data_IF_096276506020
#
_entry.id   IF_096276506020
#
_cell.length_a   1.000
_cell.length_b   1.000
_cell.length_c   1.000
_cell.angle_alpha   90.00
_cell.angle_beta   90.00
_cell.angle_gamma   90.00
#
_symmetry.space_group_name_H-M   'P 1'
#
loop_
_entity.id
_entity.type
_entity.pdbx_description
1 polymer ?
#
# COMPACT_ATOMS: atom_id res chain seq x y z
N UNK A 1 4.95 -24.47 -5.13
CA UNK A 1 3.78 -25.25 -4.86
C UNK A 1 3.31 -25.81 -3.49
N UNK A 2 4.24 -25.56 -2.45
CA UNK A 2 4.23 -25.59 -0.89
C UNK A 2 3.44 -24.11 -0.09
N UNK A 3 3.73 -22.90 -0.75
CA UNK A 3 2.85 -21.44 -0.35
C UNK A 3 1.39 -21.52 -0.06
N UNK A 4 0.61 -22.63 -0.69
CA UNK A 4 -0.61 -22.76 -0.86
C UNK A 4 -0.84 -23.74 0.40
N UNK A 5 -0.70 -25.03 0.91
CA UNK A 5 -1.17 -25.19 2.13
C UNK A 5 -0.52 -24.89 3.29
N UNK A 6 0.77 -24.51 3.39
CA UNK A 6 1.02 -23.52 4.53
C UNK A 6 0.48 -22.17 4.80
N UNK A 7 -0.05 -22.10 4.12
CA UNK A 7 -0.93 -20.20 4.30
C UNK A 7 -1.93 -20.61 4.71
N UNK A 8 -2.85 -21.90 3.81
CA UNK A 8 -4.29 -21.85 4.21
C UNK A 8 -4.01 -22.88 5.89
N UNK A 9 -2.77 -23.52 6.00
CA UNK A 9 -2.99 -24.16 7.65
C UNK A 9 -2.62 -23.01 8.48
N UNK A 10 -1.88 -22.03 8.07
CA UNK A 10 -1.56 -20.88 9.19
C UNK A 10 -2.94 -20.05 9.21
N UNK A 11 -3.32 -19.84 8.24
CA UNK A 11 -4.83 -19.13 8.38
C UNK A 11 -5.82 -20.57 9.38
N UNK A 12 -6.47 -21.21 9.00
CA UNK A 12 -6.85 -22.50 10.08
C UNK A 12 -6.12 -22.13 11.83
N UNK A 13 -5.15 -21.85 11.67
CA UNK A 13 -4.70 -22.17 12.81
C UNK A 13 -4.84 -20.72 13.42
N UNK A 14 -4.71 -19.39 12.86
CA UNK A 14 -5.13 -18.33 13.67
C UNK A 14 -6.49 -17.92 13.84
N UNK A 15 -7.71 -18.55 13.23
CA UNK A 15 -8.74 -18.32 12.96
C UNK A 15 -9.32 -19.23 14.70
N UNK A 16 -8.25 -20.72 14.51
CA UNK A 16 -8.92 -21.49 15.62
C UNK A 16 -8.18 -21.11 17.05
N UNK A 17 -7.22 -20.27 16.71
CA UNK A 17 -6.59 -19.58 17.92
C UNK A 17 -6.92 -18.44 18.35
N UNK A 18 -7.21 -17.59 17.41
CA UNK A 18 -7.19 -15.81 17.88
C UNK A 18 -9.09 -15.52 17.53
N UNK A 19 -9.80 -15.89 16.57
CA UNK A 19 -10.79 -15.79 15.80
C UNK A 19 -11.38 -14.33 17.34
N UNK A 20 -11.78 -14.70 18.27
CA UNK A 20 -12.44 -13.43 19.17
C UNK A 20 -12.07 -12.36 19.14
N UNK A 21 -10.36 -12.11 19.11
CA UNK A 21 -9.70 -11.05 19.18
C UNK A 21 -9.91 -10.47 17.56
N UNK A 22 -10.06 -11.07 16.53
CA UNK A 22 -9.95 -10.90 15.18
C UNK A 22 -11.47 -10.33 15.03
N UNK A 23 -12.49 -11.25 15.35
CA UNK A 23 -14.19 -10.85 15.27
C UNK A 23 -14.26 -9.58 16.13
N UNK A 24 -13.24 -9.09 17.10
CA UNK A 24 -13.56 -7.60 17.91
C UNK A 24 -14.34 -8.15 19.03
N UNK A 25 -14.78 -9.28 19.31
CA UNK A 25 -15.55 -9.64 20.40
C UNK A 25 -14.81 -9.49 21.82
N UNK A 26 -13.94 -9.42 21.75
CA UNK A 26 -12.30 -8.88 22.83
C UNK A 26 -11.63 -8.15 22.02
N UNK A 27 -11.60 -7.07 23.02
CA UNK A 27 -10.54 -6.10 22.61
C UNK A 27 -9.30 -6.56 22.78
N UNK A 28 -8.33 -6.50 21.67
CA UNK A 28 -6.73 -7.23 22.03
C UNK A 28 -6.29 -6.20 22.85
N UNK A 29 -5.46 -6.75 24.15
CA UNK A 29 -5.09 -5.72 25.32
C UNK A 29 -3.62 -5.29 24.47
N UNK A 30 -3.11 -5.72 23.37
CA UNK A 30 -1.97 -5.65 22.49
C UNK A 30 -1.84 -4.82 21.53
N UNK A 31 -3.19 -4.98 20.70
CA UNK A 31 -3.80 -4.36 19.38
C UNK A 31 -3.07 -4.63 18.46
N UNK A 32 -2.46 -5.67 18.57
CA UNK A 32 -1.74 -6.82 17.53
C UNK A 32 -3.01 -7.91 16.42
N UNK A 33 -4.09 -7.91 17.03
CA UNK A 33 -5.44 -8.63 16.01
C UNK A 33 -6.06 -8.29 15.77
N UNK A 34 -6.07 -7.08 15.39
CA UNK A 34 -7.54 -6.18 15.02
C UNK A 34 -7.99 -6.20 14.01
N UNK A 35 -7.82 -7.66 12.84
CA UNK A 35 -8.32 -7.75 12.00
C UNK A 35 -8.75 -6.22 11.15
N UNK A 36 -7.99 -5.51 11.01
CA UNK A 36 -7.94 -4.06 10.41
C UNK A 36 -8.71 -4.06 8.92
N UNK A 37 -7.53 -5.38 8.25
CA UNK A 37 -8.02 -5.23 6.68
C UNK A 37 -9.68 -5.84 6.45
N UNK A 38 -9.84 -6.88 7.19
CA UNK A 38 -11.59 -7.59 7.13
C UNK A 38 -12.64 -6.57 7.70
N UNK A 39 -11.87 -6.13 9.07
CA UNK A 39 -13.43 -4.65 9.34
C UNK A 39 -13.42 -3.45 8.14
N UNK A 40 -12.17 -3.25 7.40
CA UNK A 40 -12.61 -2.39 6.09
C UNK A 40 -13.22 -2.78 5.47
N UNK A 41 -12.91 -4.16 4.70
CA UNK A 41 -13.65 -4.80 3.54
C UNK A 41 -15.02 -4.84 4.18
N UNK A 42 -15.02 -5.74 5.17
CA UNK A 42 -16.65 -5.41 5.41
C UNK A 42 -17.38 -4.15 5.77
N UNK A 43 -16.64 -3.06 5.92
CA UNK A 43 -17.34 -1.93 6.29
C UNK A 43 -17.90 -1.25 4.94
N UNK A 44 -17.05 -1.24 4.41
CA UNK A 44 -16.92 -1.02 2.41
C UNK A 44 -18.32 -1.55 1.92
N UNK A 45 -18.28 -3.04 1.54
CA UNK A 45 -19.11 -4.24 1.11
C UNK A 45 -20.75 -3.48 1.97
N UNK A 46 -20.76 -3.23 3.20
CA UNK A 46 -21.85 -3.04 3.89
C UNK A 46 -22.44 -1.48 3.37
N UNK A 47 -21.28 -0.66 3.36
CA UNK A 47 -21.98 0.50 3.27
C UNK A 47 -22.64 0.66 1.39
N UNK A 48 -21.78 -0.48 0.61
CA UNK A 48 -22.29 -0.37 -0.86
C UNK A 48 -23.78 -1.17 -0.87
N UNK A 49 -24.33 -2.15 0.31
CA UNK A 49 -24.89 -2.87 0.20
C UNK A 49 -26.12 -2.22 0.67
N UNK A 50 -25.89 -1.38 2.00
CA UNK A 50 -27.02 -0.76 2.74
C UNK A 50 -27.48 0.95 1.65
N UNK A 51 -26.75 1.57 1.33
CA UNK A 51 -26.95 3.00 0.82
C UNK A 51 -27.20 2.99 -0.67
N UNK A 52 -26.73 1.93 -1.30
CA UNK A 52 -26.76 1.80 -2.35
C UNK A 52 -25.71 2.51 -3.34
N UNK A 53 -25.34 2.51 -4.75
CA UNK A 53 -24.85 3.22 -5.74
C UNK A 53 -25.14 4.49 -5.69
N UNK A 54 -26.14 4.57 -6.08
CA UNK A 54 -27.17 5.88 -6.74
C UNK A 54 -27.22 6.64 -5.67
N UNK A 55 -27.31 6.34 -4.41
CA UNK A 55 -27.30 7.43 -3.20
C UNK A 55 -25.77 7.85 -2.85
N UNK A 56 -24.47 6.81 -2.51
CA UNK A 56 -23.42 6.93 -2.42
C UNK A 56 -22.79 7.96 -3.61
N UNK A 57 -23.15 7.74 -4.64
CA UNK A 57 -22.34 8.64 -5.68
C UNK A 57 -22.86 10.24 -5.60
N UNK A 58 -24.34 9.99 -5.45
CA UNK A 58 -24.84 11.36 -5.53
C UNK A 58 -24.11 12.57 -4.07
N UNK A 59 -23.65 11.74 -3.11
CA UNK A 59 -23.20 12.41 -2.07
C UNK A 59 -21.53 13.01 -2.62
N UNK A 60 -21.76 14.47 -2.28
CA UNK A 60 -20.73 15.66 -2.33
C UNK A 60 -19.38 14.84 -2.22
N UNK A 61 -19.02 13.80 -1.30
CA UNK A 61 -17.54 13.41 -1.15
C UNK A 61 -17.63 12.42 -2.04
N UNK A 62 -18.24 11.61 -2.70
CA UNK A 62 -18.23 10.78 -3.29
C UNK A 62 -18.56 10.76 -5.36
N UNK A 63 -19.01 12.21 -5.22
CA UNK A 63 -19.64 12.60 -6.95
C UNK A 63 -17.92 12.69 -7.57
N UNK A 64 -17.15 13.27 -6.84
CA UNK A 64 -15.52 13.38 -7.40
C UNK A 64 -15.48 11.48 -7.84
N UNK A 65 -15.38 10.68 -7.35
CA UNK A 65 -14.98 9.57 -7.90
C UNK A 65 -15.73 9.20 -9.17
N UNK A 66 -16.64 9.69 -9.63
CA UNK A 66 -17.33 9.51 -10.81
C UNK A 66 -16.31 10.13 -11.98
N UNK A 67 -15.58 11.13 -11.71
CA UNK A 67 -14.91 11.54 -12.96
C UNK A 67 -13.56 11.12 -12.74
N UNK A 68 -13.23 10.24 -12.37
CA UNK A 68 -12.42 9.60 -12.65
C UNK A 68 -12.26 8.59 -12.96
N UNK A 69 -13.50 8.06 -13.99
CA UNK A 69 -14.09 6.89 -15.62
C UNK A 69 -13.80 7.89 -16.81
N UNK A 70 -13.97 9.41 -16.69
CA UNK A 70 -13.82 9.54 -17.79
C UNK A 70 -12.54 10.23 -18.49
N UNK A 71 -11.73 10.73 -16.82
CA UNK A 71 -10.48 10.86 -16.57
C UNK A 71 -9.59 9.56 -17.18
N UNK A 72 -9.92 8.74 -16.56
CA UNK A 72 -8.80 7.53 -17.46
C UNK A 72 -9.44 7.19 -18.65
N UNK A 73 -10.39 7.31 -19.20
CA UNK A 73 -10.66 6.80 -20.65
C UNK A 73 -9.99 8.24 -21.48
N UNK A 74 -10.35 9.24 -21.37
CA UNK A 74 -8.96 10.46 -21.83
C UNK A 74 -7.71 10.54 -21.42
N UNK A 75 -7.30 10.04 -20.51
CA UNK A 75 -5.90 10.34 -20.20
C UNK A 75 -4.62 9.42 -21.48
N UNK A 76 -5.13 8.38 -21.74
CA UNK A 76 -4.21 7.58 -23.17
C UNK A 76 -4.59 8.45 -24.40
N UNK A 77 -6.05 8.81 -24.76
CA UNK A 77 -5.90 9.22 -25.43
C UNK A 77 -4.93 10.69 -25.66
N UNK A 78 -5.08 11.50 -24.66
CA UNK A 78 -4.15 12.78 -24.59
C UNK A 78 -2.53 12.34 -24.85
N UNK A 79 -1.92 11.43 -23.73
CA UNK A 79 -0.74 10.96 -24.81
C UNK A 79 -0.39 10.66 -25.52
N UNK A 80 -1.43 9.85 -26.29
CA UNK A 80 -1.34 9.92 -27.77
C UNK A 80 -1.41 10.71 -28.61
N UNK A 81 -2.20 12.11 -28.45
CA UNK A 81 -1.71 13.06 -29.52
C UNK A 81 -0.39 13.98 -29.22
N UNK A 82 -0.12 13.62 -27.78
CA UNK A 82 0.65 14.36 -27.38
C UNK A 82 2.45 13.76 -28.23
N UNK A 83 2.49 12.54 -28.24
CA UNK A 83 2.79 11.37 -28.90
C UNK A 83 3.02 11.96 -30.03
N UNK A 84 2.20 12.05 -31.43
CA UNK A 84 1.91 12.75 -32.72
C UNK A 84 2.46 14.12 -32.71
N UNK A 85 2.61 15.17 -32.15
CA UNK A 85 3.09 16.40 -31.78
C UNK A 85 4.48 16.73 -31.51
N UNK A 86 4.71 15.64 -30.54
CA UNK A 86 6.08 15.80 -29.81
C UNK A 86 7.08 15.10 -29.79
N UNK A 87 7.41 14.45 -31.09
CA UNK A 87 7.91 12.74 -31.24
C UNK A 87 9.16 12.88 -30.31
N UNK A 88 9.73 14.17 -30.12
CA UNK A 88 11.25 14.17 -29.32
C UNK A 88 11.01 13.97 -28.63
N UNK A 89 9.98 14.37 -27.64
CA UNK A 89 9.40 14.09 -25.93
C UNK A 89 9.58 12.25 -25.46
N UNK A 90 9.66 11.79 -26.36
CA UNK A 90 9.58 10.51 -25.99
C UNK A 90 8.47 9.98 -25.13
N UNK A 91 7.23 10.42 -25.02
CA UNK A 91 5.90 10.16 -24.13
C UNK A 91 5.58 8.48 -24.07
N UNK A 92 5.90 8.05 -25.34
CA UNK A 92 6.00 6.24 -25.56
C UNK A 92 6.18 5.72 -23.88
N UNK A 93 7.45 6.46 -23.10
CA UNK A 93 7.95 5.76 -22.09
C UNK A 93 7.04 5.96 -20.37
N UNK A 94 5.27 6.91 -21.62
CA UNK A 94 4.57 7.60 -20.18
C UNK A 94 3.23 6.64 -20.30
N UNK A 95 3.17 5.77 -19.25
CA UNK A 95 2.14 4.50 -19.06
C UNK A 95 0.99 5.81 -18.15
N UNK A 96 0.04 6.04 -18.58
CA UNK A 96 -1.02 6.52 -17.34
C UNK A 96 -1.71 5.41 -16.83
N UNK A 97 -2.03 4.42 -17.28
CA UNK A 97 -2.63 2.94 -16.50
C UNK A 97 -1.56 2.43 -15.43
N UNK A 98 -0.33 2.53 -15.19
CA UNK A 98 0.45 2.23 -13.91
C UNK A 98 0.52 3.83 -13.06
N UNK A 99 0.34 4.99 -13.72
CA UNK A 99 0.49 6.36 -13.11
C UNK A 99 -1.09 6.65 -12.09
N UNK A 100 -2.40 6.13 -12.75
CA UNK A 100 -3.19 6.28 -12.35
C UNK A 100 -3.91 4.94 -11.26
N UNK A 101 -3.41 4.14 -11.37
CA UNK A 101 -2.96 2.96 -10.10
C UNK A 101 -2.48 2.98 -8.84
N UNK A 102 -1.24 3.74 -9.04
CA UNK A 102 -0.66 4.40 -8.11
C UNK A 102 -1.12 5.80 -7.76
N UNK A 103 -1.58 6.99 -8.05
CA UNK A 103 -2.76 7.59 -7.96
C UNK A 103 -3.99 7.19 -6.95
N UNK A 104 -4.75 5.91 -7.31
CA UNK A 104 -5.90 5.36 -6.55
C UNK A 104 -5.11 4.93 -4.95
N UNK A 105 -4.27 4.45 -5.22
CA UNK A 105 -3.82 3.79 -3.65
C UNK A 105 -3.31 5.04 -2.94
N UNK A 106 -3.01 6.56 -3.05
CA UNK A 106 -3.41 7.33 -2.23
C UNK A 106 -3.75 7.68 -1.64
N UNK A 107 -3.34 7.50 -0.18
CA UNK A 107 -5.03 7.59 0.55
C UNK A 107 -4.43 9.34 1.59
N UNK A 108 -4.81 10.34 1.34
CA UNK A 108 -4.57 11.21 1.26
C UNK A 108 -3.89 12.54 2.60
N UNK A 109 -3.16 11.12 3.30
CA UNK A 109 -2.22 11.49 4.35
C UNK A 109 -0.68 11.61 3.63
N UNK A 110 -0.31 13.23 4.44
CA UNK A 110 1.00 12.71 4.00
C UNK A 110 1.95 11.98 5.05
N UNK A 111 2.23 10.65 4.24
CA UNK A 111 3.28 9.71 4.81
C UNK A 111 4.22 10.13 4.08
N UNK A 112 5.48 9.40 4.84
CA UNK A 112 6.88 9.69 3.95
C UNK A 112 6.84 8.04 3.14
N UNK A 113 6.06 7.46 3.37
CA UNK A 113 6.24 5.79 2.80
C UNK A 113 6.19 6.55 0.99
N UNK A 114 5.33 6.77 0.37
CA UNK A 114 5.16 6.94 -1.24
C UNK A 114 6.11 7.84 -1.78
N UNK A 115 6.25 8.68 -0.56
CA UNK A 115 7.79 9.84 -1.02
C UNK A 115 9.27 9.31 -1.27
N UNK A 116 9.61 8.06 0.00
CA UNK A 116 10.49 7.79 -0.05
C UNK A 116 10.03 6.65 -1.20
N UNK A 117 9.74 5.58 -1.50
CA UNK A 117 9.04 4.73 -2.37
C UNK A 117 9.73 5.51 -3.91
N UNK A 118 9.29 7.12 -4.22
CA UNK A 118 9.50 7.37 -5.46
C UNK A 118 10.90 8.11 -5.86
N UNK A 119 11.54 8.53 -4.21
CA UNK A 119 12.87 8.42 -4.38
C UNK A 119 13.50 7.54 -4.70
N UNK A 120 13.59 6.46 -4.06
CA UNK A 120 14.19 5.31 -3.88
C UNK A 120 13.42 4.69 -5.24
N UNK A 121 12.84 4.49 -5.88
CA UNK A 121 12.63 4.16 -7.30
C UNK A 121 13.49 4.82 -8.30
N UNK A 122 13.53 6.16 -8.20
CA UNK A 122 13.95 7.37 -9.01
C UNK A 122 15.52 6.78 -8.87
N UNK A 123 16.07 6.76 -8.03
CA UNK A 123 17.28 6.65 -7.76
C UNK A 123 17.64 5.21 -8.24
N UNK A 124 16.95 4.15 -8.01
CA UNK A 124 17.32 2.87 -8.74
C UNK A 124 17.16 2.46 -10.24
N UNK A 125 15.75 3.22 -10.67
CA UNK A 125 15.62 3.22 -12.14
C UNK A 125 15.76 3.65 -12.90
N UNK A 126 16.13 5.26 -12.20
CA UNK A 126 16.41 6.41 -13.72
C UNK A 126 17.86 6.93 -13.62
N UNK A 127 18.82 6.82 -12.00
CA UNK A 127 20.12 7.42 -11.89
C UNK A 127 20.48 5.78 -12.11
N UNK A 128 21.03 4.90 -11.43
CA UNK A 128 21.51 4.21 -11.69
C UNK A 128 21.58 3.51 -13.15
N UNK A 129 20.09 3.45 -13.53
CA UNK A 129 20.23 2.68 -15.05
C UNK A 129 20.64 3.74 -16.14
N UNK A 130 20.76 5.20 -16.10
CA UNK A 130 20.90 6.04 -17.23
C UNK A 130 22.36 6.11 -16.81
N UNK A 131 23.49 6.04 -15.55
CA UNK A 131 24.74 6.46 -15.41
C UNK A 131 25.51 5.54 -15.17
N UNK A 132 25.15 3.92 -14.59
CA UNK A 132 25.89 2.67 -14.42
C UNK A 132 24.98 1.56 -14.60
N UNK A 133 24.41 1.25 -16.08
CA UNK A 133 23.76 0.66 -16.47
C UNK A 133 24.66 -0.97 -15.97
N UNK A 134 26.00 -1.30 -16.43
CA UNK A 134 26.37 -2.45 -16.16
C UNK A 134 26.12 -2.64 -14.46
N UNK A 135 26.15 -2.00 -13.86
CA UNK A 135 26.15 -1.99 -11.98
C UNK A 135 24.93 -2.73 -12.07
N UNK A 136 23.59 -1.96 -12.72
CA UNK A 136 22.58 -2.01 -12.23
C UNK A 136 21.52 -3.39 -12.82
N UNK A 137 22.37 -3.76 -14.13
CA UNK A 137 22.16 -5.05 -14.81
C UNK A 137 22.74 -5.88 -13.97
N UNK A 138 23.65 -6.15 -13.57
CA UNK A 138 24.39 -7.15 -12.36
C UNK A 138 23.83 -7.20 -10.94
N UNK A 139 23.19 -6.24 -10.49
CA UNK A 139 23.09 -6.09 -8.99
C UNK A 139 21.56 -5.86 -8.92
N UNK A 140 20.78 -5.48 -9.66
CA UNK A 140 19.16 -4.78 -9.49
C UNK A 140 18.27 -5.88 -9.07
N UNK A 141 18.59 -7.22 -9.67
CA UNK A 141 17.60 -8.39 -9.53
C UNK A 141 18.12 -8.66 -8.03
N UNK A 142 19.34 -8.89 -7.74
CA UNK A 142 19.70 -9.28 -6.82
C UNK A 142 19.30 -8.37 -5.50
N UNK A 143 19.66 -7.28 -5.80
CA UNK A 143 19.43 -6.26 -4.53
C UNK A 143 17.81 -6.31 -4.13
N UNK A 144 16.71 -6.63 -5.06
CA UNK A 144 15.61 -6.31 -5.16
C UNK A 144 15.26 -8.09 -4.29
N UNK A 145 15.71 -9.06 -4.50
CA UNK A 145 15.38 -10.23 -3.88
C UNK A 145 15.66 -9.97 -2.02
N UNK A 146 16.71 -9.48 -1.95
CA UNK A 146 17.51 -9.22 -0.65
C UNK A 146 16.96 -8.56 0.21
N UNK A 147 16.18 -7.26 -0.76
CA UNK A 147 15.29 -6.25 0.19
C UNK A 147 13.85 -6.91 0.20
N UNK A 148 13.53 -7.93 -0.75
CA UNK A 148 12.17 -8.96 -0.51
C UNK A 148 12.59 -10.01 0.94
N UNK A 149 13.42 -10.19 0.93
CA UNK A 149 13.68 -11.15 1.90
C UNK A 149 14.18 -10.78 3.19
N UNK A 150 14.83 -9.77 3.32
CA UNK A 150 14.95 -8.52 4.55
C UNK A 150 13.61 -8.12 4.97
N UNK A 151 12.79 -7.90 4.47
CA UNK A 151 11.48 -7.43 4.87
C UNK A 151 10.68 -8.64 4.98
N UNK A 152 10.61 -9.72 4.80
CA UNK A 152 9.83 -10.74 4.88
C UNK A 152 10.52 -11.47 6.01
N UNK A 153 11.54 -11.52 5.96
CA UNK A 153 12.29 -11.61 7.73
C UNK A 153 11.88 -11.10 8.88
N UNK A 154 12.61 -9.30 8.77
CA UNK A 154 12.16 -8.81 9.44
C UNK A 154 10.31 -8.83 9.93
N UNK A 155 9.26 -8.89 9.34
CA UNK A 155 7.61 -9.03 9.46
C UNK A 155 7.74 -10.18 10.50
N UNK A 156 8.93 -11.56 10.37
CA UNK A 156 8.52 -12.65 11.10
C UNK A 156 9.29 -12.66 12.57
N UNK A 157 10.90 -11.78 12.31
CA UNK A 157 10.92 -11.50 13.47
C UNK A 157 10.62 -11.07 14.33
N UNK A 158 9.33 -9.60 13.84
CA UNK A 158 8.61 -9.14 14.72
C UNK A 158 7.39 -9.93 15.29
N UNK A 159 7.14 -10.24 14.23
CA UNK A 159 6.11 -11.37 15.02
C UNK A 159 5.98 -12.55 15.57
N UNK A 160 7.30 -13.29 15.74
CA UNK A 160 7.80 -13.78 16.96
C UNK A 160 8.00 -13.13 18.10
N UNK A 161 9.30 -12.54 17.79
CA UNK A 161 9.81 -11.66 19.48
C UNK A 161 8.63 -10.45 19.77
N UNK A 162 7.69 -10.04 19.23
CA UNK A 162 6.67 -8.95 19.59
C UNK A 162 5.46 -9.60 19.92
N UNK A 163 5.14 -10.21 18.50
CA UNK A 163 3.22 -11.45 19.01
C UNK A 163 3.51 -12.17 19.32
N UNK A 164 4.48 -12.95 19.78
CA UNK A 164 4.00 -14.14 20.50
C UNK A 164 4.68 -13.97 21.98
N UNK A 165 5.41 -12.81 22.47
CA UNK A 165 5.98 -12.72 23.75
C UNK A 165 5.06 -11.93 24.58
N UNK A 166 3.99 -11.47 24.25
CA UNK A 166 2.93 -9.83 24.63
C UNK A 166 4.07 -8.67 25.05
N UNK A 167 5.14 -8.60 24.61
CA UNK A 167 5.94 -7.76 24.68
C UNK A 167 5.44 -6.21 24.17
N UNK A 168 5.16 -5.19 24.53
CA UNK A 168 5.02 -3.94 24.27
C UNK A 168 5.69 -3.06 23.82
N UNK A 169 5.75 -2.98 22.74
CA UNK A 169 7.05 -1.80 21.90
C UNK A 169 7.44 -0.77 22.88
N UNK A 170 8.79 -0.58 23.45
CA UNK A 170 9.19 0.97 24.30
C UNK A 170 8.70 1.92 23.73
N UNK A 171 8.69 3.16 24.21
CA UNK A 171 8.61 4.26 23.66
C UNK A 171 10.36 5.09 22.95
N UNK A 172 10.25 4.98 21.91
CA UNK A 172 11.44 5.95 21.40
C UNK A 172 11.23 6.68 19.95
N UNK A 173 12.08 7.08 19.87
CA UNK A 173 12.17 8.22 18.95
C UNK A 173 11.41 8.19 17.64
N UNK A 174 11.43 6.41 17.01
CA UNK A 174 10.59 6.09 16.29
C UNK A 174 9.50 5.51 16.82
N UNK A 175 9.39 5.39 17.91
CA UNK A 175 8.05 4.43 17.88
C UNK A 175 7.00 5.76 18.91
N UNK A 176 6.31 6.78 18.83
CA UNK A 176 5.09 7.73 19.27
C UNK A 176 4.09 7.19 20.23
N UNK A 177 4.24 7.72 21.27
CA UNK A 177 2.98 6.69 21.92
C UNK A 177 1.44 7.48 20.87
N UNK A 178 1.68 8.18 20.66
CA UNK A 178 0.34 9.47 20.57
C UNK A 178 0.31 9.28 18.65
N UNK A 179 1.21 9.01 17.64
CA UNK A 179 1.16 8.57 16.56
C UNK A 179 2.45 7.94 15.60
N UNK A 180 1.99 6.84 15.32
CA UNK A 180 3.06 5.93 15.09
C UNK A 180 4.25 6.37 13.68
N UNK A 181 3.36 6.99 13.01
CA UNK A 181 3.53 7.64 11.76
C UNK A 181 4.43 9.02 12.48
N UNK A 182 4.17 9.68 13.21
CA UNK A 182 4.71 10.96 13.60
C UNK A 182 4.37 12.07 12.42
N UNK A 183 3.26 11.97 11.64
CA UNK A 183 2.90 12.64 10.69
C UNK A 183 1.69 13.32 11.63
N UNK A 184 2.40 14.52 12.16
CA UNK A 184 0.83 15.43 13.75
C UNK A 184 0.53 15.99 12.59
N UNK A 185 -0.27 15.94 12.62
CA UNK A 185 -1.63 17.23 11.63
C UNK A 185 -1.16 18.58 11.54
N UNK A 186 -1.01 19.23 10.85
CA UNK A 186 -0.72 20.52 11.12
C UNK A 186 -2.00 21.08 11.97
N UNK A 187 -1.83 21.62 12.74
CA UNK A 187 -3.03 22.40 13.96
C UNK A 187 -3.03 23.48 13.22
N UNK A 188 -4.34 23.73 12.20
CA UNK A 188 -4.87 25.01 11.58
C UNK A 188 -5.34 25.43 12.66
#
# INVERSE_FOLDING_TARGET
MIALPINYGVMRWVVASKFDYVSGRVADPQGQWTGQEFKSYNTAGIQYALVGPKKLFASSFFKPVLYGFPAGAIAPIIIWLLHKKFPKARFDLWNSTIFFASAATFHGNLSTGPFTTFLVGTFFNFYLYRYRRAFWNKWAYISGAALDTGFNANLLFIFIFLGTTGAVMAHWWGNDAENIERCFALKG
#
